data_IF_707601682908
#
_entry.id   IF_707601682908
#
_cell.length_a   1.000
_cell.length_b   1.000
_cell.length_c   1.000
_cell.angle_alpha   90.00
_cell.angle_beta   90.00
_cell.angle_gamma   90.00
#
_symmetry.space_group_name_H-M   'P 1'
#
loop_
_entity.id
_entity.type
_entity.pdbx_description
1 polymer ?
#
# COMPACT_ATOMS: atom_id res chain seq x y z
N UNK A 1 -8.14 -29.17 34.51
CA UNK A 1 -7.40 -28.73 35.82
C UNK A 1 -8.96 -28.71 37.26
N UNK A 2 -10.26 -28.37 36.96
CA UNK A 2 -10.74 -28.28 37.84
C UNK A 2 -11.43 -29.41 37.94
N UNK A 3 -11.74 -30.46 36.89
CA UNK A 3 -12.57 -31.60 37.44
C UNK A 3 -11.69 -32.51 38.55
N UNK A 4 -10.16 -32.24 38.64
CA UNK A 4 -9.57 -33.30 38.88
C UNK A 4 -9.09 -32.73 40.76
N UNK A 5 -9.28 -31.62 40.36
CA UNK A 5 -9.46 -30.54 41.66
C UNK A 5 -10.71 -30.80 42.55
N UNK A 6 -12.03 -30.83 42.31
CA UNK A 6 -12.79 -31.26 43.08
C UNK A 6 -13.02 -32.58 43.08
N UNK A 7 -12.11 -33.58 42.33
CA UNK A 7 -11.83 -35.01 42.77
C UNK A 7 -11.54 -35.10 43.86
N UNK A 8 -10.26 -34.69 43.97
CA UNK A 8 -9.49 -34.75 45.37
C UNK A 8 -9.94 -34.06 46.22
N UNK A 9 -10.90 -33.25 46.28
CA UNK A 9 -11.64 -32.53 47.24
C UNK A 9 -13.03 -33.57 47.73
N UNK A 10 -12.80 -34.61 47.34
CA UNK A 10 -13.86 -36.23 47.23
C UNK A 10 -15.61 -35.97 46.84
N UNK A 11 -15.36 -35.11 45.36
CA UNK A 11 -16.50 -35.33 44.90
C UNK A 11 -16.64 -35.96 44.22
N UNK A 12 -18.07 -36.20 44.13
CA UNK A 12 -18.47 -37.93 43.57
C UNK A 12 -18.52 -37.28 42.14
N UNK A 13 -18.42 -38.25 41.15
CA UNK A 13 -18.49 -38.02 39.19
C UNK A 13 -19.61 -37.44 39.07
N UNK A 14 -21.13 -37.97 39.56
CA UNK A 14 -22.23 -37.36 39.84
C UNK A 14 -22.38 -35.72 39.87
N UNK A 15 -21.62 -35.19 41.51
CA UNK A 15 -21.74 -33.81 41.59
C UNK A 15 -20.73 -32.97 40.70
N UNK A 16 -19.70 -33.54 40.43
CA UNK A 16 -18.61 -33.26 39.53
C UNK A 16 -19.42 -32.72 38.02
N UNK A 17 -19.85 -33.83 37.36
CA UNK A 17 -21.04 -33.43 36.56
C UNK A 17 -21.88 -32.60 35.87
N UNK A 18 -22.50 -32.66 37.25
CA UNK A 18 -23.77 -31.20 37.72
C UNK A 18 -23.21 -30.05 37.44
N UNK A 19 -22.05 -29.91 38.37
CA UNK A 19 -20.79 -28.09 38.57
C UNK A 19 -20.40 -28.13 37.34
N UNK A 20 -19.78 -28.77 36.29
CA UNK A 20 -19.37 -28.21 35.33
C UNK A 20 -20.14 -28.41 34.08
N UNK A 21 -21.52 -28.89 34.16
CA UNK A 21 -21.94 -29.29 32.89
C UNK A 21 -21.85 -30.48 31.86
N UNK A 22 -20.79 -31.21 32.54
CA UNK A 22 -19.76 -32.32 31.35
C UNK A 22 -20.54 -33.84 31.57
N UNK A 23 -21.02 -34.24 30.98
CA UNK A 23 -21.79 -36.02 30.90
C UNK A 23 -20.82 -37.02 32.37
N UNK A 24 -21.16 -37.41 32.62
CA UNK A 24 -20.43 -38.39 33.30
C UNK A 24 -19.27 -39.29 33.30
N UNK A 25 -19.69 -39.73 31.82
CA UNK A 25 -18.58 -40.29 30.39
C UNK A 25 -17.43 -39.31 30.39
N UNK A 26 -17.75 -37.83 30.01
CA UNK A 26 -16.56 -37.11 29.95
C UNK A 26 -15.95 -37.27 31.18
N UNK A 27 -16.72 -36.76 32.05
CA UNK A 27 -16.07 -36.60 33.85
C UNK A 27 -14.93 -38.22 34.24
N UNK A 28 -15.38 -39.11 33.66
CA UNK A 28 -14.42 -40.72 34.10
C UNK A 28 -13.67 -40.26 33.04
N UNK A 29 -13.73 -40.14 31.69
CA UNK A 29 -12.52 -39.99 30.70
C UNK A 29 -11.53 -39.28 31.25
N UNK A 30 -11.33 -38.21 31.85
CA UNK A 30 -10.89 -37.15 32.22
C UNK A 30 -10.34 -37.16 33.70
N UNK A 31 -10.64 -38.11 34.24
CA UNK A 31 -10.15 -38.47 35.38
C UNK A 31 -9.53 -39.56 35.07
N UNK A 32 -9.43 -40.45 34.17
CA UNK A 32 -8.58 -41.62 33.78
C UNK A 32 -7.26 -41.52 33.29
N UNK A 33 -7.86 -40.83 31.88
CA UNK A 33 -6.51 -40.08 31.09
C UNK A 33 -6.79 -38.65 30.80
N UNK A 34 -5.39 -37.86 31.76
CA UNK A 34 -5.06 -36.35 31.58
C UNK A 34 -5.04 -36.10 30.51
N UNK A 35 -4.30 -36.66 29.45
CA UNK A 35 -4.00 -36.32 28.03
C UNK A 35 -5.15 -36.43 27.43
N UNK A 36 -6.20 -37.45 27.31
CA UNK A 36 -6.90 -37.37 26.18
C UNK A 36 -7.74 -36.25 26.00
N UNK A 37 -7.83 -35.13 26.74
CA UNK A 37 -8.25 -33.84 26.28
C UNK A 37 -8.82 -33.95 24.92
N UNK A 38 -9.89 -34.08 24.53
CA UNK A 38 -10.66 -33.71 23.59
C UNK A 38 -9.96 -33.50 22.18
N UNK A 39 -8.46 -34.00 21.62
CA UNK A 39 -8.27 -33.40 20.55
C UNK A 39 -9.60 -34.30 20.05
N UNK A 40 -9.69 -33.56 18.76
CA UNK A 40 -10.32 -34.16 17.61
C UNK A 40 -9.77 -34.53 16.58
N UNK A 41 -9.42 -36.08 16.85
CA UNK A 41 -8.41 -36.47 15.42
C UNK A 41 -8.45 -35.95 14.47
N UNK A 42 -7.40 -35.96 13.66
CA UNK A 42 -8.12 -35.09 12.34
C UNK A 42 -9.07 -36.01 11.75
N UNK A 43 -10.34 -35.47 11.29
CA UNK A 43 -11.32 -36.02 10.27
C UNK A 43 -10.75 -37.13 9.34
N UNK A 44 -11.11 -38.27 8.72
CA UNK A 44 -11.02 -39.03 8.08
C UNK A 44 -10.53 -38.22 6.49
N UNK A 45 -10.08 -37.92 5.74
CA UNK A 45 -10.52 -37.32 4.39
C UNK A 45 -11.89 -37.59 3.74
N UNK A 46 -12.76 -36.77 3.47
CA UNK A 46 -14.14 -37.25 2.23
C UNK A 46 -13.23 -37.54 1.32
N UNK A 47 -14.13 -38.18 0.36
CA UNK A 47 -13.87 -38.22 -1.12
C UNK A 47 -13.97 -36.83 -1.68
N UNK A 48 -13.31 -36.26 -2.38
CA UNK A 48 -13.77 -34.82 -3.10
C UNK A 48 -13.91 -35.65 -4.71
N UNK A 49 -15.18 -34.50 -4.84
CA UNK A 49 -15.81 -34.23 -6.81
C UNK A 49 -14.14 -33.86 -7.24
N UNK A 50 -13.13 -33.49 -6.87
CA UNK A 50 -11.79 -33.38 -7.77
C UNK A 50 -10.79 -34.88 -7.49
N UNK A 51 -11.54 -35.79 -6.27
CA UNK A 51 -10.21 -36.73 -6.09
C UNK A 51 -9.90 -37.23 -7.69
N UNK A 52 -11.13 -37.78 -8.72
CA UNK A 52 -10.74 -38.17 -9.63
C UNK A 52 -10.22 -38.08 -10.73
N UNK A 53 -9.74 -36.66 -10.36
CA UNK A 53 -9.07 -36.08 -11.91
C UNK A 53 -7.65 -35.66 -10.76
N UNK A 54 -7.58 -35.72 -9.67
CA UNK A 54 -6.10 -35.40 -9.17
C UNK A 54 -4.60 -35.18 -9.76
N UNK A 55 -4.77 -36.99 -10.90
CA UNK A 55 -3.71 -37.64 -11.15
C UNK A 55 -3.60 -36.58 -12.59
N UNK A 56 -4.82 -36.31 -13.13
CA UNK A 56 -4.74 -35.96 -14.62
C UNK A 56 -4.36 -34.83 -14.09
N UNK A 57 -4.68 -33.72 -13.37
CA UNK A 57 -4.67 -32.21 -12.88
C UNK A 57 -2.97 -32.12 -12.85
N UNK A 58 -2.12 -32.90 -12.07
CA UNK A 58 -0.69 -33.10 -11.38
C UNK A 58 0.17 -33.71 -12.82
N UNK A 59 -0.33 -34.91 -13.60
CA UNK A 59 0.37 -34.86 -14.99
C UNK A 59 0.73 -33.64 -15.95
N UNK A 60 -0.81 -32.76 -15.87
CA UNK A 60 -0.75 -32.05 -17.30
C UNK A 60 0.44 -30.61 -16.53
N UNK A 61 0.81 -30.61 -15.06
CA UNK A 61 0.49 -28.92 -14.22
C UNK A 61 2.03 -29.80 -14.31
N UNK A 62 2.77 -30.86 -14.29
CA UNK A 62 4.29 -31.36 -14.23
C UNK A 62 4.81 -31.36 -15.41
N UNK A 63 3.92 -31.53 -16.71
CA UNK A 63 4.27 -31.46 -18.10
C UNK A 63 4.49 -29.94 -18.75
N UNK A 64 3.88 -29.07 -18.09
CA UNK A 64 3.91 -27.88 -18.48
C UNK A 64 4.89 -26.96 -17.67
N UNK A 65 6.27 -27.65 -16.69
CA UNK A 65 6.75 -26.56 -16.15
C UNK A 65 8.54 -26.32 -17.05
N UNK A 66 8.60 -25.52 -17.04
CA UNK A 66 8.70 -24.37 -16.13
C UNK A 66 7.54 -23.32 -16.05
N UNK A 67 6.94 -23.51 -17.35
CA UNK A 67 5.55 -22.70 -17.53
C UNK A 67 4.63 -23.05 -16.34
N UNK A 68 3.21 -22.37 -16.32
CA UNK A 68 2.20 -22.90 -15.46
C UNK A 68 0.89 -22.79 -16.73
N UNK A 69 -0.10 -23.72 -16.45
CA UNK A 69 -1.37 -23.90 -16.95
C UNK A 69 -2.40 -23.08 -15.72
N UNK A 70 -3.06 -21.76 -16.51
CA UNK A 70 -4.07 -21.30 -15.35
C UNK A 70 -5.25 -22.37 -14.87
N UNK A 71 -5.68 -21.87 -13.64
CA UNK A 71 -6.38 -23.00 -13.07
C UNK A 71 -7.84 -23.29 -14.05
N UNK A 72 -8.09 -22.28 -15.13
CA UNK A 72 -9.62 -21.88 -15.90
C UNK A 72 -9.16 -22.74 -16.68
N UNK A 73 -7.91 -23.32 -17.65
CA UNK A 73 -7.50 -24.10 -18.36
C UNK A 73 -8.08 -25.25 -18.18
N UNK A 74 -6.97 -26.01 -17.13
CA UNK A 74 -7.21 -27.37 -16.11
C UNK A 74 -8.60 -27.35 -15.94
N UNK A 75 -9.83 -26.29 -15.20
CA UNK A 75 -11.33 -26.43 -14.93
C UNK A 75 -11.93 -27.30 -16.62
N UNK A 76 -11.72 -26.44 -17.26
CA UNK A 76 -12.04 -26.72 -18.97
C UNK A 76 -11.86 -28.08 -19.26
N UNK A 77 -10.83 -28.43 -19.09
CA UNK A 77 -10.01 -29.71 -19.43
C UNK A 77 -10.42 -31.01 -18.97
N UNK A 78 -11.12 -30.88 -17.31
CA UNK A 78 -11.82 -31.91 -16.34
C UNK A 78 -12.83 -31.72 -16.80
N UNK A 79 -13.58 -30.48 -16.78
CA UNK A 79 -14.68 -30.40 -17.24
C UNK A 79 -15.37 -31.42 -17.91
N UNK A 80 -14.91 -31.53 -19.05
CA UNK A 80 -14.52 -32.05 -20.27
C UNK A 80 -15.13 -33.69 -20.42
N UNK A 81 -13.75 -34.11 -18.70
CA UNK A 81 -13.89 -35.01 -18.79
C UNK A 81 -14.89 -35.78 -17.39
N UNK A 82 -15.92 -34.71 -17.35
CA UNK A 82 -17.20 -35.02 -16.24
C UNK A 82 -17.15 -34.56 -15.09
N UNK A 83 -16.01 -33.70 -14.99
CA UNK A 83 -16.06 -32.75 -13.37
C UNK A 83 -16.91 -31.66 -13.32
N UNK A 84 -17.55 -31.96 -12.52
CA UNK A 84 -19.35 -30.90 -11.87
C UNK A 84 -18.63 -30.48 -10.64
N UNK A 85 -17.56 -30.00 -10.51
CA UNK A 85 -16.94 -29.11 -9.27
C UNK A 85 -16.63 -27.29 -9.59
N UNK A 86 -16.31 -26.84 -8.71
CA UNK A 86 -16.27 -25.32 -8.73
C UNK A 86 -15.10 -24.89 -9.13
N UNK A 87 -14.26 -24.03 -9.84
CA UNK A 87 -12.93 -23.13 -9.89
C UNK A 87 -12.25 -23.58 -8.39
N UNK A 88 -13.14 -23.09 -7.70
CA UNK A 88 -12.31 -22.44 -6.25
C UNK A 88 -11.73 -24.23 -5.12
N UNK A 89 -12.42 -25.23 -5.62
CA UNK A 89 -11.74 -26.35 -5.30
C UNK A 89 -10.51 -27.08 -5.82
N UNK A 90 -10.33 -26.71 -7.39
CA UNK A 90 -9.04 -26.83 -7.91
C UNK A 90 -8.42 -25.84 -7.44
N UNK A 91 -8.40 -24.80 -7.65
CA UNK A 91 -7.87 -23.26 -6.40
C UNK A 91 -6.41 -23.87 -5.66
N UNK A 92 -7.27 -24.42 -4.58
CA UNK A 92 -7.41 -24.49 -3.49
C UNK A 92 -6.61 -26.44 -3.29
N UNK A 93 -6.17 -26.66 -4.38
CA UNK A 93 -5.72 -28.16 -4.87
C UNK A 93 -4.41 -27.44 -5.91
N UNK A 94 -4.20 -26.20 -6.26
CA UNK A 94 -3.47 -25.82 -7.19
C UNK A 94 -2.63 -25.52 -6.66
N UNK A 95 -2.60 -24.68 -5.12
CA UNK A 95 -1.90 -23.30 -4.69
C UNK A 95 -0.96 -24.31 -3.65
N UNK A 96 -0.44 -25.44 -3.35
CA UNK A 96 0.61 -26.03 -2.90
C UNK A 96 1.15 -26.52 -4.31
N UNK A 97 0.64 -26.77 -5.51
CA UNK A 97 1.26 -27.74 -6.58
C UNK A 97 2.34 -26.11 -7.09
N UNK A 98 1.77 -25.45 -7.05
CA UNK A 98 2.52 -24.10 -7.58
C UNK A 98 3.83 -24.17 -7.21
N UNK A 99 4.47 -24.08 -7.07
CA UNK A 99 6.16 -23.61 -6.57
C UNK A 99 6.13 -22.02 -7.02
N UNK A 100 5.83 -21.88 -5.85
CA UNK A 100 6.69 -20.37 -5.98
C UNK A 100 8.40 -20.53 -5.28
N UNK A 101 9.39 -20.79 -6.15
CA UNK A 101 10.57 -20.52 -6.21
C UNK A 101 10.59 -18.95 -5.38
N UNK A 102 10.68 -18.75 -4.38
CA UNK A 102 10.83 -17.12 -4.55
C UNK A 102 11.45 -16.67 -5.01
N UNK A 103 11.61 -16.02 -6.38
CA UNK A 103 12.72 -15.49 -6.94
C UNK A 103 13.53 -14.94 -5.69
N UNK A 104 14.71 -14.58 -5.65
CA UNK A 104 15.46 -13.76 -4.82
C UNK A 104 15.12 -12.43 -4.81
N UNK A 105 14.07 -12.18 -3.94
CA UNK A 105 13.97 -10.59 -3.07
C UNK A 105 15.29 -10.07 -3.06
N UNK A 106 15.72 -9.42 -4.83
CA UNK A 106 16.87 -8.56 -4.57
C UNK A 106 16.45 -7.24 -4.28
N UNK A 107 16.66 -6.84 -2.86
CA UNK A 107 16.14 -5.25 -2.59
C UNK A 107 17.21 -4.33 -2.78
N UNK A 108 16.90 -3.79 -3.76
CA UNK A 108 18.44 -2.60 -4.30
C UNK A 108 17.74 -1.61 -2.95
N UNK A 109 19.15 -1.84 -1.83
CA UNK A 109 19.00 -0.75 -0.99
C UNK A 109 20.09 0.63 -1.99
N UNK A 110 19.86 1.58 -1.82
CA UNK A 110 20.43 3.05 -2.73
C UNK A 110 21.14 3.71 -1.45
N UNK A 111 22.27 4.02 -2.27
CA UNK A 111 22.99 4.97 -1.30
C UNK A 111 21.96 6.30 -0.99
N UNK A 112 22.37 7.19 0.41
CA UNK A 112 21.67 8.45 0.69
C UNK A 112 21.95 9.18 -0.20
N UNK A 113 21.18 9.71 -1.18
CA UNK A 113 21.07 11.09 -2.29
C UNK A 113 21.01 10.41 -3.31
N UNK A 114 20.98 9.14 -3.61
CA UNK A 114 21.21 8.36 -5.14
C UNK A 114 19.68 8.25 -6.04
N UNK A 115 18.40 7.96 -5.21
CA UNK A 115 17.42 7.83 -6.14
C UNK A 115 16.47 8.57 -5.25
N UNK A 116 15.41 9.00 -6.13
CA UNK A 116 14.02 8.91 -5.87
C UNK A 116 12.73 8.37 -6.54
N UNK A 117 11.81 7.63 -6.30
CA UNK A 117 10.91 6.97 -7.35
C UNK A 117 9.88 8.16 -7.08
N UNK A 118 9.23 8.06 -8.18
CA UNK A 118 8.07 8.57 -8.42
C UNK A 118 7.08 8.04 -9.04
N UNK A 119 5.50 8.29 -9.25
CA UNK A 119 4.75 7.74 -9.77
C UNK A 119 3.21 7.79 -9.55
N UNK A 120 2.25 8.22 -10.28
CA UNK A 120 1.33 8.42 -10.17
C UNK A 120 0.13 7.18 -9.47
N UNK A 121 -1.17 7.33 -8.58
CA UNK A 121 -1.78 6.26 -8.87
C UNK A 121 -3.14 6.83 -8.54
N UNK A 122 -4.08 6.33 -9.01
CA UNK A 122 -5.68 6.57 -9.46
C UNK A 122 -6.23 6.03 -7.91
N UNK A 123 -6.71 7.30 -7.34
CA UNK A 123 -7.66 7.43 -6.44
C UNK A 123 -9.30 7.00 -6.84
N UNK A 124 -9.38 7.83 -7.83
CA UNK A 124 -10.59 7.55 -8.07
C UNK A 124 -10.80 7.80 -9.95
N UNK A 125 -11.37 6.91 -10.23
CA UNK A 125 -11.56 7.31 -12.12
C UNK A 125 -13.02 7.92 -12.23
N UNK A 126 -12.72 8.35 -13.47
CA UNK A 126 -13.94 8.97 -14.12
C UNK A 126 -14.41 10.43 -14.64
N UNK A 127 -15.45 11.34 -14.12
CA UNK A 127 -15.73 12.54 -15.22
C UNK A 127 -14.74 13.52 -13.62
N UNK A 128 -14.61 13.04 -12.71
CA UNK A 128 -13.46 14.20 -11.59
C UNK A 128 -12.60 12.63 -11.22
N UNK A 129 -11.79 12.62 -11.60
CA UNK A 129 -10.44 11.82 -11.40
C UNK A 129 -9.64 12.41 -10.30
N UNK A 130 -9.50 11.56 -9.59
CA UNK A 130 -8.84 11.67 -8.18
C UNK A 130 -7.40 11.05 -8.10
N UNK A 131 -6.37 12.16 -8.71
CA UNK A 131 -4.83 10.95 -8.78
C UNK A 131 -4.10 11.43 -7.55
N UNK A 132 -3.18 10.65 -7.58
CA UNK A 132 -1.89 10.85 -6.00
C UNK A 132 -0.65 10.96 -7.22
N UNK A 133 -0.32 11.72 -6.96
CA UNK A 133 1.48 11.59 -7.09
C UNK A 133 2.14 11.24 -5.82
N UNK A 134 2.90 10.63 -5.85
CA UNK A 134 4.06 9.89 -4.69
C UNK A 134 5.33 10.01 -5.23
N UNK A 135 5.99 10.51 -4.24
CA UNK A 135 7.16 10.29 -4.35
C UNK A 135 8.24 9.48 -3.23
N UNK A 136 9.20 8.98 -3.65
CA UNK A 136 9.29 8.50 -2.32
C UNK A 136 11.22 8.46 -2.51
N UNK A 137 12.12 8.70 -1.56
CA UNK A 137 13.51 8.44 -1.45
C UNK A 137 14.29 7.14 -1.32
N UNK A 138 15.35 6.78 -1.81
CA UNK A 138 15.50 5.47 -1.90
C UNK A 138 16.04 5.04 -0.64
N UNK A 139 16.72 5.90 -0.08
CA UNK A 139 17.47 5.45 1.19
C UNK A 139 16.56 6.04 2.58
N UNK A 140 16.33 6.65 2.49
CA UNK A 140 15.41 7.28 3.67
C UNK A 140 14.07 6.49 3.78
N UNK A 141 13.31 6.40 2.80
CA UNK A 141 12.05 5.98 2.57
C UNK A 141 11.04 7.31 3.14
N UNK A 142 11.73 8.47 2.60
CA UNK A 142 10.57 9.39 3.57
C UNK A 142 9.85 9.96 2.18
N UNK A 143 8.37 9.75 1.93
CA UNK A 143 7.90 10.52 0.72
C UNK A 143 7.20 11.47 0.94
N UNK A 144 6.79 11.82 -0.68
CA UNK A 144 5.57 13.06 -0.51
C UNK A 144 4.79 12.61 -1.42
N UNK A 145 3.70 13.50 -1.25
CA UNK A 145 2.08 13.15 -1.80
C UNK A 145 1.46 14.15 -1.82
N UNK A 146 1.18 14.41 -3.58
CA UNK A 146 0.24 15.86 -3.89
C UNK A 146 -0.60 15.03 -4.58
N UNK A 147 -1.93 15.58 -4.55
CA UNK A 147 -3.25 15.14 -5.31
C UNK A 147 -3.26 16.26 -6.35
N UNK A 148 -3.74 15.41 -7.39
CA UNK A 148 -4.31 16.13 -8.69
C UNK A 148 -5.27 15.47 -9.60
N UNK A 149 -5.69 16.84 -10.80
CA UNK A 149 -6.84 15.44 -11.23
C UNK A 149 -6.12 15.24 -12.89
N UNK A 150 -5.09 15.63 -12.84
CA UNK A 150 -4.48 15.25 -14.43
C UNK A 150 -2.86 14.18 -13.82
N UNK A 151 -2.30 13.90 -14.94
CA UNK A 151 -1.27 13.38 -14.77
C UNK A 151 -0.55 13.42 -16.19
N UNK A 152 -0.96 14.76 -16.93
CA UNK A 152 0.07 15.52 -17.51
C UNK A 152 1.55 15.65 -17.19
N UNK A 153 2.31 16.47 -18.48
CA UNK A 153 3.77 16.53 -18.38
C UNK A 153 3.89 17.80 -17.40
N UNK A 154 2.92 18.65 -17.49
CA UNK A 154 3.21 20.08 -16.69
C UNK A 154 2.86 19.31 -15.10
N UNK A 155 1.32 19.08 -14.87
CA UNK A 155 1.20 18.14 -13.41
C UNK A 155 2.67 17.27 -12.62
N UNK A 156 2.89 16.72 -13.67
CA UNK A 156 4.14 16.25 -13.55
C UNK A 156 5.18 16.34 -13.04
N UNK A 157 5.89 17.72 -14.02
CA UNK A 157 7.16 18.85 -13.44
C UNK A 157 6.22 19.65 -12.24
N UNK A 158 5.46 20.15 -12.18
CA UNK A 158 5.27 20.67 -11.12
C UNK A 158 4.83 20.06 -9.56
N UNK A 159 4.69 18.86 -9.75
CA UNK A 159 4.79 17.65 -8.45
C UNK A 159 6.14 17.02 -8.22
N UNK A 160 6.96 17.18 -8.90
CA UNK A 160 8.11 16.97 -9.42
C UNK A 160 9.06 18.08 -8.59
N UNK A 161 8.47 19.15 -9.12
CA UNK A 161 9.21 20.66 -8.27
C UNK A 161 9.23 20.46 -6.82
N UNK A 162 7.63 20.08 -6.23
CA UNK A 162 7.23 20.74 -5.14
C UNK A 162 7.80 19.46 -4.32
N UNK A 163 7.76 18.10 -4.69
CA UNK A 163 8.39 17.19 -3.85
C UNK A 163 10.25 17.19 -3.89
N UNK A 164 11.17 17.47 -4.30
CA UNK A 164 12.42 18.49 -4.49
C UNK A 164 12.70 19.40 -3.24
N UNK A 165 11.98 20.72 -3.66
CA UNK A 165 11.56 21.04 -2.32
C UNK A 165 11.12 20.91 -1.09
N UNK A 166 10.18 20.10 -0.95
CA UNK A 166 9.99 19.36 0.13
C UNK A 166 11.00 18.54 0.91
N UNK A 167 11.57 18.06 0.10
CA UNK A 167 12.95 16.92 0.60
C UNK A 167 14.25 18.02 1.24
N UNK A 168 13.99 19.45 0.32
CA UNK A 168 15.03 20.00 0.81
C UNK A 168 16.35 19.59 -0.40
N UNK A 169 16.02 19.24 -0.93
CA UNK A 169 17.51 18.54 -2.32
C UNK A 169 16.54 17.90 -3.20
N UNK A 170 17.97 17.84 -4.00
CA UNK A 170 18.19 16.99 -5.31
C UNK A 170 18.95 15.59 -5.70
N UNK A 171 17.98 14.03 -5.43
CA UNK A 171 18.87 13.25 -5.42
C UNK A 171 19.68 13.14 -6.97
N UNK A 172 20.51 12.11 -6.60
CA UNK A 172 21.19 12.33 -8.52
C UNK A 172 20.24 11.57 -9.76
N UNK A 173 19.20 10.39 -9.24
CA UNK A 173 18.40 9.84 -10.13
C UNK A 173 16.79 10.12 -9.50
N UNK A 174 16.02 10.22 -10.69
CA UNK A 174 14.75 10.35 -10.31
C UNK A 174 14.16 9.43 -11.55
N UNK A 175 13.63 7.92 -10.52
CA UNK A 175 12.97 6.58 -11.40
C UNK A 175 11.78 7.30 -11.97
N UNK A 176 11.42 7.13 -12.92
CA UNK A 176 9.66 6.95 -13.32
C UNK A 176 9.21 6.05 -14.45
N UNK A 177 7.94 5.75 -14.36
CA UNK A 177 7.56 4.94 -15.18
C UNK A 177 7.72 5.76 -16.66
N UNK A 178 7.29 4.71 -17.99
CA UNK A 178 7.21 5.10 -19.26
C UNK A 178 5.78 5.43 -19.54
N UNK A 179 5.33 6.64 -19.06
CA UNK A 179 4.15 6.71 -19.92
C UNK A 179 5.16 7.93 -20.62
N UNK A 180 3.39 8.97 -21.88
CA UNK A 180 4.40 9.20 -23.12
C UNK A 180 4.45 10.94 -22.25
N UNK A 181 3.93 11.01 -21.20
CA UNK A 181 4.20 12.22 -20.40
C UNK A 181 5.66 12.25 -19.82
N UNK A 182 6.14 11.34 -19.79
CA UNK A 182 7.81 11.08 -19.64
C UNK A 182 8.70 10.77 -20.78
N UNK A 183 8.39 9.86 -21.40
CA UNK A 183 9.31 9.52 -22.47
C UNK A 183 8.32 9.37 -23.36
N UNK A 184 8.86 10.04 -24.94
CA UNK A 184 8.25 10.01 -26.07
C UNK A 184 8.48 8.80 -26.57
N UNK A 185 10.13 8.31 -26.71
CA UNK A 185 10.03 6.97 -27.37
C UNK A 185 11.57 6.52 -26.54
N UNK A 186 11.32 5.01 -26.60
CA UNK A 186 12.14 4.63 -26.15
C UNK A 186 13.77 3.90 -26.89
N UNK A 187 14.66 4.03 -26.64
CA UNK A 187 15.88 3.67 -27.02
C UNK A 187 16.34 4.34 -28.39
N UNK A 188 15.43 5.06 -28.44
CA UNK A 188 15.63 6.39 -29.79
C UNK A 188 17.39 6.53 -30.33
N UNK A 189 18.36 6.69 -29.40
CA UNK A 189 19.44 7.36 -29.80
C UNK A 189 20.35 5.78 -28.99
N UNK A 190 19.79 4.98 -29.22
CA UNK A 190 20.50 3.60 -28.61
C UNK A 190 19.67 2.56 -27.37
N UNK A 191 20.63 1.81 -27.11
CA UNK A 191 20.21 0.76 -26.19
C UNK A 191 20.14 2.00 -24.36
N UNK A 192 19.08 2.08 -23.93
CA UNK A 192 19.36 2.87 -22.70
C UNK A 192 19.00 4.58 -22.75
N UNK A 193 19.12 5.28 -24.00
CA UNK A 193 19.07 6.06 -24.27
C UNK A 193 17.90 7.10 -25.31
N UNK A 194 16.91 7.55 -23.91
CA UNK A 194 15.65 7.18 -24.56
C UNK A 194 15.18 8.62 -24.69
N UNK A 195 14.46 9.11 -25.67
CA UNK A 195 13.74 10.58 -25.82
C UNK A 195 12.36 10.91 -25.00
N UNK A 196 12.77 11.32 -23.95
CA UNK A 196 12.46 12.47 -22.69
C UNK A 196 11.57 13.42 -23.34
N UNK A 197 10.14 13.69 -22.78
CA UNK A 197 10.24 15.00 -22.73
C UNK A 197 10.31 16.04 -22.80
N UNK A 198 10.41 16.63 -23.38
CA UNK A 198 11.51 18.43 -23.55
C UNK A 198 10.85 18.96 -22.08
N UNK A 199 9.50 19.13 -21.55
CA UNK A 199 9.80 19.75 -20.29
C UNK A 199 10.16 18.71 -19.01
N UNK A 200 10.38 17.74 -19.35
CA UNK A 200 10.63 17.35 -18.01
C UNK A 200 12.56 17.28 -18.38
N UNK A 201 13.08 17.19 -19.66
CA UNK A 201 14.23 17.12 -19.58
C UNK A 201 14.78 19.19 -19.05
N UNK A 202 14.10 19.77 -19.23
CA UNK A 202 14.78 21.19 -19.30
C UNK A 202 14.11 21.53 -17.33
N UNK A 203 13.29 20.71 -16.70
CA UNK A 203 13.13 20.34 -15.47
C UNK A 203 14.51 19.67 -14.83
N UNK A 204 15.22 18.75 -15.65
CA UNK A 204 15.77 18.07 -15.09
C UNK A 204 17.40 18.24 -14.76
N UNK A 205 17.33 19.47 -16.18
CA UNK A 205 18.37 20.68 -16.37
C UNK A 205 18.34 22.05 -15.08
N UNK A 206 17.07 22.15 -15.09
CA UNK A 206 17.01 23.07 -14.12
C UNK A 206 17.77 22.75 -12.50
N UNK A 207 17.20 21.40 -12.09
CA UNK A 207 17.30 20.91 -10.65
C UNK A 207 18.67 19.97 -10.79
N UNK A 208 19.34 19.31 -11.81
CA UNK A 208 20.64 18.75 -11.68
C UNK A 208 20.28 17.65 -11.44
N UNK A 209 19.29 16.85 -11.84
CA UNK A 209 18.96 15.18 -11.76
C UNK A 209 19.04 14.33 -13.11
N UNK A 210 18.99 13.58 -13.18
CA UNK A 210 18.79 12.79 -13.99
C UNK A 210 17.59 11.47 -14.15
N UNK A 211 16.81 12.02 -14.85
CA UNK A 211 15.86 11.11 -15.26
C UNK A 211 15.91 9.40 -15.28
N UNK A 212 14.93 8.32 -14.99
CA UNK A 212 15.84 7.10 -15.45
C UNK A 212 14.36 6.32 -15.53
N UNK A 213 14.15 5.52 -16.82
CA UNK A 213 13.06 4.86 -16.80
C UNK A 213 13.08 3.55 -15.83
N UNK A 214 11.88 2.99 -15.22
CA UNK A 214 11.44 1.91 -15.09
C UNK A 214 11.85 0.34 -16.08
N UNK A 215 13.16 -0.80 -16.42
CA UNK A 215 12.92 -1.52 -17.37
C UNK A 215 11.53 -2.12 -17.13
N UNK A 216 11.11 -2.97 -18.62
CA UNK A 216 9.84 -3.25 -19.13
C UNK A 216 9.97 -4.51 -18.36
N UNK A 217 8.64 -4.77 -17.63
CA UNK A 217 7.93 -6.43 -17.28
C UNK A 217 8.92 -6.73 -16.21
N UNK A 218 10.22 -5.45 -14.78
CA UNK A 218 10.77 -5.82 -13.97
C UNK A 218 9.88 -5.34 -12.60
N UNK A 219 8.30 -5.38 -12.69
CA UNK A 219 7.89 -4.80 -11.06
C UNK A 219 8.56 -4.27 -10.13
N UNK A 220 9.07 -5.11 -10.10
CA UNK A 220 10.67 -4.81 -8.88
C UNK A 220 11.04 -3.79 -8.47
N UNK A 221 11.67 -3.31 -9.69
CA UNK A 221 12.20 -1.57 -9.44
C UNK A 221 11.64 -0.38 -8.83
N UNK A 222 10.43 -0.74 -8.82
CA UNK A 222 9.76 0.30 -8.45
C UNK A 222 8.83 -0.64 -6.93
N UNK A 223 8.92 -1.44 -6.72
CA UNK A 223 8.55 -1.56 -5.14
C UNK A 223 8.40 -0.73 -3.94
N UNK A 224 9.06 0.17 -3.93
CA UNK A 224 8.98 1.41 -2.96
C UNK A 224 7.85 2.27 -3.00
N UNK A 225 7.62 2.86 -4.06
CA UNK A 225 6.53 3.63 -4.49
C UNK A 225 5.10 2.87 -4.30
N UNK A 226 5.03 1.66 -4.82
CA UNK A 226 3.62 0.60 -4.90
C UNK A 226 3.51 0.41 -3.58
N UNK A 227 4.41 0.01 -2.32
CA UNK A 227 4.39 -0.33 -1.31
C UNK A 227 3.60 0.44 -0.55
N UNK A 228 4.34 2.02 -0.56
CA UNK A 228 3.81 3.25 -0.11
C UNK A 228 2.35 3.57 -0.91
N UNK A 229 1.96 3.92 -2.17
CA UNK A 229 0.72 3.92 -2.93
C UNK A 229 -0.64 3.04 -2.03
N UNK A 230 -0.14 1.62 -1.51
CA UNK A 230 -1.07 0.57 -0.58
C UNK A 230 -1.06 0.91 0.43
N UNK A 231 -0.11 1.26 1.58
CA UNK A 231 -0.26 1.85 2.55
C UNK A 231 -0.83 3.67 2.34
N UNK A 232 -0.90 4.63 1.59
CA UNK A 232 -1.28 5.66 1.45
C UNK A 232 -2.83 5.38 0.93
N UNK A 233 -3.04 4.26 0.17
CA UNK A 233 -4.85 4.17 0.20
C UNK A 233 -5.42 3.58 1.33
N UNK A 234 -4.81 2.83 2.26
CA UNK A 234 -5.68 1.98 3.00
C UNK A 234 -5.02 3.23 4.98
N UNK A 235 -4.01 3.72 4.88
CA UNK A 235 -3.97 4.37 6.47
C UNK A 235 -4.50 5.98 6.64
N UNK A 236 -4.62 6.86 5.36
CA UNK A 236 -4.96 7.86 4.59
C UNK A 236 -6.26 8.46 4.12
N UNK A 237 -6.51 7.55 2.69
CA UNK A 237 -7.76 8.00 1.67
C UNK A 237 -8.65 7.30 2.53
N UNK A 238 -8.80 5.63 2.62
CA UNK A 238 -10.33 5.17 3.50
C UNK A 238 -10.34 5.94 4.67
N UNK A 239 -9.65 6.31 6.06
CA UNK A 239 -9.85 6.73 6.53
C UNK A 239 -10.62 8.35 6.66
N UNK A 240 -9.75 9.01 6.13
CA UNK A 240 -10.27 10.39 5.19
C UNK A 240 -11.60 10.27 5.00
N UNK A 241 -11.98 9.42 3.53
CA UNK A 241 -12.83 9.46 2.74
C UNK A 241 -14.02 8.96 3.76
N UNK A 242 -13.98 8.17 4.57
CA UNK A 242 -14.96 8.06 5.92
C UNK A 242 -15.70 8.97 6.74
N UNK A 243 -14.81 9.29 7.26
CA UNK A 243 -15.30 11.16 7.97
C UNK A 243 -15.81 12.08 7.39
N UNK A 244 -15.49 12.22 5.89
CA UNK A 244 -15.82 13.52 4.93
C UNK A 244 -17.13 13.04 4.69
N UNK A 245 -17.46 11.74 4.71
CA UNK A 245 -18.60 11.10 4.25
C UNK A 245 -19.61 11.48 5.44
N UNK A 246 -19.39 11.41 6.67
CA UNK A 246 -19.80 11.19 7.81
C UNK A 246 -20.66 12.80 7.91
N UNK A 247 -19.50 13.77 7.64
CA UNK A 247 -19.73 15.12 7.43
C UNK A 247 -20.74 15.77 6.22
N UNK A 248 -21.06 14.94 5.52
CA UNK A 248 -21.69 15.31 3.90
C UNK A 248 -20.96 15.61 2.84
N UNK A 249 -19.53 15.50 3.23
CA UNK A 249 -18.42 15.96 2.27
C UNK A 249 -17.85 14.97 1.41
N UNK A 250 -17.81 15.27 0.11
CA UNK A 250 -16.82 14.19 -0.82
C UNK A 250 -15.12 14.90 -0.44
N UNK A 251 -14.88 13.16 -0.85
CA UNK A 251 -12.90 13.65 -0.71
C UNK A 251 -13.02 14.03 -2.60
N UNK A 252 -12.31 15.53 -2.38
CA UNK A 252 -11.74 15.96 -3.70
C UNK A 252 -10.63 16.18 -3.47
N UNK A 253 -9.51 17.43 -4.08
CA UNK A 253 -8.38 17.26 -4.48
C UNK A 253 -7.93 18.03 -3.35
N UNK A 254 -8.49 19.52 -3.18
CA UNK A 254 -8.45 20.31 -2.19
C UNK A 254 -8.84 19.35 -0.75
N UNK A 255 -9.80 18.89 -0.09
CA UNK A 255 -9.76 18.10 1.07
C UNK A 255 -8.34 17.18 0.54
N UNK A 256 -8.23 16.66 -0.05
CA UNK A 256 -6.94 15.60 0.43
C UNK A 256 -5.89 16.13 0.40
N UNK A 257 -5.42 17.31 -0.10
CA UNK A 257 -3.92 18.06 -0.19
C UNK A 257 -4.21 18.93 1.33
N UNK A 258 -5.32 19.28 1.56
CA UNK A 258 -5.47 20.02 3.08
C UNK A 258 -4.97 19.11 3.91
N UNK A 259 -4.92 18.00 3.66
CA UNK A 259 -5.02 16.57 5.03
C UNK A 259 -3.85 15.63 5.07
N UNK A 260 -2.87 15.81 3.88
CA UNK A 260 -1.69 14.80 3.56
C UNK A 260 -0.50 15.22 4.52
N UNK A 261 -0.45 16.86 4.33
CA UNK A 261 0.88 17.09 4.76
C UNK A 261 1.18 16.73 6.19
N UNK A 262 0.27 17.12 7.02
CA UNK A 262 0.35 16.84 8.74
C UNK A 262 0.30 14.97 9.00
N UNK A 263 -0.22 14.51 8.28
CA UNK A 263 -0.28 13.06 7.92
C UNK A 263 0.83 12.28 7.69
N UNK A 264 1.09 13.31 6.53
CA UNK A 264 3.03 12.79 5.82
C UNK A 264 3.67 13.05 7.13
N UNK A 265 3.94 14.34 7.69
CA UNK A 265 4.68 14.62 8.67
C UNK A 265 4.76 14.11 9.98
N UNK A 266 3.45 13.49 10.69
CA UNK A 266 3.30 12.78 12.19
C UNK A 266 3.00 11.46 11.85
N UNK A 267 2.26 10.94 10.52
CA UNK A 267 1.71 9.34 10.48
C UNK A 267 3.12 9.06 9.47
N UNK A 268 2.97 9.14 8.57
CA UNK A 268 3.95 8.25 7.44
C UNK A 268 5.06 8.63 7.34
N UNK A 269 5.56 9.68 7.33
CA UNK A 269 7.30 9.72 7.53
C UNK A 269 8.14 8.94 9.25
N UNK A 270 7.58 9.69 10.34
CA UNK A 270 7.07 9.33 11.46
C UNK A 270 7.17 8.23 12.58
N UNK A 271 6.22 6.99 11.48
CA UNK A 271 6.34 5.67 12.28
C UNK A 271 8.25 5.32 11.54
N UNK A 272 8.57 4.00 12.57
CA UNK A 272 8.94 2.76 12.06
C UNK A 272 8.84 2.00 11.11
N UNK A 273 9.56 2.39 9.79
CA UNK A 273 9.92 1.62 8.46
C UNK A 273 9.64 0.22 8.43
N UNK A 274 8.79 -0.83 8.61
CA UNK A 274 9.19 -2.07 8.83
C UNK A 274 9.92 -3.03 7.71
N UNK A 275 10.70 -2.08 6.66
CA UNK A 275 11.89 -2.68 5.94
C UNK A 275 13.06 -2.43 6.48
N UNK A 276 13.47 -0.87 6.56
CA UNK A 276 14.01 -0.37 7.67
C UNK A 276 14.68 -0.58 8.87
N UNK A 277 13.55 -0.72 9.34
CA UNK A 277 13.54 -1.00 11.23
C UNK A 277 13.69 0.76 11.61
N UNK A 278 13.84 2.01 10.60
CA UNK A 278 13.97 3.20 11.21
C UNK A 278 12.86 3.83 10.96
N UNK A 279 13.23 5.59 11.40
CA UNK A 279 12.14 6.49 11.01
C UNK A 279 12.58 6.94 10.19
N UNK A 280 11.82 7.34 8.99
CA UNK A 280 11.59 7.77 7.67
C UNK A 280 12.37 9.65 7.84
N UNK A 281 12.13 10.49 9.00
CA UNK A 281 12.28 11.32 9.14
C UNK A 281 13.52 11.51 9.70
N UNK A 282 13.77 10.66 9.79
CA UNK A 282 15.53 10.50 11.31
C UNK A 282 16.37 10.57 9.99
N UNK A 283 15.96 9.20 8.89
CA UNK A 283 17.03 9.12 7.94
C UNK A 283 17.37 9.77 6.73
N UNK A 284 15.81 10.88 6.78
CA UNK A 284 15.87 12.03 5.75
C UNK A 284 16.92 12.92 6.08
N UNK A 285 17.15 13.25 7.58
CA UNK A 285 17.99 13.92 7.74
C UNK A 285 19.79 13.81 7.36
N UNK A 286 20.06 12.48 7.36
CA UNK A 286 21.40 12.10 7.42
C UNK A 286 21.46 12.32 5.47
N UNK A 287 20.04 11.53 4.91
CA UNK A 287 19.78 11.43 3.20
C UNK A 287 20.35 13.23 3.11
N UNK A 288 19.65 14.43 3.54
CA UNK A 288 19.58 15.62 2.97
C UNK A 288 21.04 15.93 2.98
N UNK A 289 22.14 15.97 3.54
CA UNK A 289 23.44 16.30 3.55
C UNK A 289 24.13 15.68 2.34
N UNK A 290 23.57 14.61 1.73
CA UNK A 290 23.85 13.89 0.26
C UNK A 290 23.05 14.27 -1.08
N UNK A 291 21.75 14.96 -0.50
CA UNK A 291 21.03 15.95 -1.76
C UNK A 291 21.84 16.70 -1.99
N UNK A 292 21.59 16.95 -3.82
CA UNK A 292 22.01 18.04 -4.31
C UNK A 292 21.54 19.23 -3.74
N UNK A 293 22.29 20.61 -3.76
CA UNK A 293 21.21 21.78 -3.53
C UNK A 293 20.32 22.62 -4.50
N UNK A 294 18.98 22.48 -3.65
CA UNK A 294 18.08 23.59 -5.14
C UNK A 294 18.70 24.03 -5.98
N UNK A 295 18.15 24.63 -7.12
CA UNK A 295 18.85 25.73 -7.68
C UNK A 295 18.18 27.24 -7.04
N UNK A 296 19.29 28.08 -6.73
CA UNK A 296 19.27 29.16 -6.51
C UNK A 296 18.02 29.97 -6.50
N UNK A 297 17.30 30.08 -7.72
CA UNK A 297 15.81 30.45 -8.12
C UNK A 297 15.21 30.02 -6.90
N UNK A 298 14.90 28.90 -6.71
CA UNK A 298 14.15 28.18 -6.29
C UNK A 298 14.37 28.32 -4.49
N UNK A 299 15.49 28.33 -4.02
CA UNK A 299 16.23 28.64 -2.80
C UNK A 299 15.96 29.80 -2.79
N UNK A 300 15.94 30.89 -3.21
CA UNK A 300 15.54 32.13 -2.89
C UNK A 300 14.54 32.82 -2.78
N UNK A 301 13.37 31.98 -3.50
CA UNK A 301 12.12 32.26 -3.23
C UNK A 301 11.50 31.56 -2.03
N UNK A 302 12.37 30.75 -1.30
CA UNK A 302 11.59 29.95 0.08
C UNK A 302 12.58 30.80 0.98
N UNK A 303 14.01 31.85 0.66
CA UNK A 303 14.60 32.26 1.97
C UNK A 303 13.69 34.05 1.61
N UNK A 304 12.86 34.03 1.00
CA UNK A 304 12.61 35.61 1.12
C UNK A 304 11.35 35.25 2.75
N UNK A 305 12.20 35.60 3.50
CA UNK A 305 10.71 36.04 4.83
C UNK A 305 9.43 36.49 4.50
N UNK A 306 8.95 35.36 4.70
CA UNK A 306 7.25 35.53 5.14
C UNK A 306 7.96 36.88 5.97
N UNK A 307 7.38 38.18 5.31
CA UNK A 307 7.31 39.31 5.88
C UNK A 307 6.48 38.84 7.75
N UNK A 308 7.18 38.57 8.41
CA UNK A 308 6.56 38.96 9.84
C UNK A 308 5.71 40.15 10.22
N UNK A 309 5.06 40.94 9.14
CA UNK A 309 4.03 41.67 9.13
C UNK A 309 3.14 40.65 10.18
N UNK A 310 2.92 40.58 10.87
CA UNK A 310 1.59 40.23 11.82
C UNK A 310 0.74 39.69 11.31
N UNK A 311 1.14 38.03 10.81
CA UNK A 311 -0.94 37.75 10.71
C UNK A 311 -1.68 38.03 11.95
N UNK A 312 -2.19 38.96 12.13
CA UNK A 312 -2.99 39.42 13.43
C UNK A 312 -4.05 37.73 12.77
N UNK A 313 -4.03 36.49 13.75
CA UNK A 313 -4.86 35.64 13.69
C UNK A 313 -6.23 36.45 13.44
N UNK A 314 -6.40 35.58 11.68
CA UNK A 314 -7.72 36.01 11.60
C UNK A 314 -8.64 35.96 12.36
N UNK A 315 -9.65 36.53 13.50
CA UNK A 315 -10.43 35.99 14.50
C UNK A 315 -11.51 34.70 13.54
N UNK A 316 -11.60 33.26 14.12
CA UNK A 316 -12.26 32.78 13.59
C UNK A 316 -13.86 32.99 13.78
N UNK A 317 -14.03 33.60 13.92
CA UNK A 317 -15.34 34.79 14.80
C UNK A 317 -15.47 35.09 13.55
N UNK A 318 -14.96 35.73 12.34
CA UNK A 318 -14.98 36.89 11.33
C UNK A 318 -15.62 35.78 10.03
N UNK A 319 -14.78 34.58 10.33
CA UNK A 319 -15.73 33.67 8.80
C UNK A 319 -17.41 32.91 9.67
N UNK A 320 -17.54 33.41 10.19
CA UNK A 320 -19.27 32.90 11.32
C UNK A 320 -20.17 34.39 11.05
N UNK A 321 -20.85 34.13 10.07
CA UNK A 321 -21.90 35.11 9.82
C UNK A 321 -22.52 34.94 12.04
N UNK A 322 -22.97 36.15 12.44
CA UNK A 322 -23.58 36.00 13.38
C UNK A 322 -24.40 35.70 13.38
N UNK A 323 -25.41 34.82 14.08
CA UNK A 323 -26.29 33.99 14.48
C UNK A 323 -27.78 34.85 13.80
N UNK A 324 -27.55 36.56 14.16
CA UNK A 324 -29.12 37.16 13.53
C UNK A 324 -29.00 36.59 11.80
N UNK A 325 -27.98 36.57 11.39
CA UNK A 325 -28.17 36.88 10.29
C UNK A 325 -28.47 35.18 9.70
N UNK A 326 -28.80 34.55 10.46
CA UNK A 326 -29.32 33.09 10.09
C UNK A 326 -30.83 33.01 10.62
N UNK A 327 -30.95 33.82 11.66
CA UNK A 327 -32.15 34.06 12.23
C UNK A 327 -33.18 35.24 11.51
N UNK A 328 -32.73 36.06 10.88
CA UNK A 328 -33.11 36.36 9.41
C UNK A 328 -33.49 36.19 8.54
N UNK A 329 -32.65 34.72 7.98
CA UNK A 329 -33.20 33.79 7.16
C UNK A 329 -34.23 33.43 7.13
N UNK A 330 -34.50 32.69 8.59
CA UNK A 330 -35.98 31.90 8.64
C UNK A 330 -37.22 32.68 9.00
N UNK A 331 -36.83 33.79 9.29
CA UNK A 331 -37.84 34.67 9.24
C UNK A 331 -38.86 35.04 7.66
N UNK A 332 -38.16 34.85 6.85
CA UNK A 332 -38.28 35.52 5.15
C UNK A 332 -38.92 34.07 4.68
N UNK A 333 -38.54 32.56 5.38
CA UNK A 333 -39.53 31.52 4.41
C UNK A 333 -40.84 31.57 5.07
#
# INVERSE_FOLDING_TARGET
MEIRVLKRQGWSIRAIARETGLSRVTVRRYLEDPESAARYGPREPRPTKLGPYIEYVRARVEAARPAWIPAVVLLREIQERGYQGGLSQLKVYLAPLKSREPEPLVRFETAPGEQMQADFTYVRRGRYPLLAFVATLGYSRASFVCFTMAEDTQTLCHCLRESLIYFGGVPEHVLLDNPKTVVIERDFYGEGQHRYNRELLALAEEFGFRPRLCRPYRAKTKGKVERFNSYLKGSFLVPLAATLKQAGLKLDVTAANSHIGPWLQRVANARVHGTTGEVPNERLQLEREKLRPLPVSVAADLAIPIAQGALQPMPYESLQHPLSVYEALLEVA
#
